data_IF_610423669476
#
_entry.id   IF_610423669476
#
_cell.length_a   1.000
_cell.length_b   1.000
_cell.length_c   1.000
_cell.angle_alpha   90.00
_cell.angle_beta   90.00
_cell.angle_gamma   90.00
#
_symmetry.space_group_name_H-M   'P 1'
#
loop_
_entity.id
_entity.type
_entity.pdbx_description
1 polymer ?
#
# COMPACT_ATOMS: atom_id res chain seq x y z
N UNK A 1 -21.64 49.71 17.48
CA UNK A 1 -21.66 48.37 17.35
C UNK A 1 -22.32 47.63 16.17
N UNK A 2 -20.92 46.82 15.83
CA UNK A 2 -21.44 45.89 14.71
C UNK A 2 -21.02 44.49 15.11
N UNK A 3 -21.44 43.56 15.34
CA UNK A 3 -21.48 42.69 15.79
C UNK A 3 -21.28 41.70 14.43
N UNK A 4 -19.96 41.35 14.24
CA UNK A 4 -19.98 39.99 13.09
C UNK A 4 -19.56 38.54 13.36
N UNK A 5 -20.96 38.10 13.47
CA UNK A 5 -21.07 36.54 13.47
C UNK A 5 -20.52 35.72 11.94
N UNK A 6 -19.66 35.51 12.33
CA UNK A 6 -18.81 34.60 11.10
C UNK A 6 -19.21 33.61 11.63
N UNK A 7 -20.66 32.98 10.65
CA UNK A 7 -20.93 31.54 10.75
C UNK A 7 -19.67 30.65 10.46
N UNK A 8 -20.11 29.03 11.10
CA UNK A 8 -18.84 28.22 11.12
C UNK A 8 -20.01 27.65 9.48
N UNK A 9 -18.62 27.60 8.81
CA UNK A 9 -18.31 26.45 7.65
C UNK A 9 -17.63 25.32 7.93
N UNK A 10 -18.33 24.32 8.81
CA UNK A 10 -17.41 23.01 8.62
C UNK A 10 -17.16 22.33 7.17
N UNK A 11 -16.09 22.82 6.46
CA UNK A 11 -15.12 21.87 5.52
C UNK A 11 -15.03 20.63 6.54
N UNK A 12 -15.53 19.76 6.59
CA UNK A 12 -15.13 18.48 6.75
C UNK A 12 -14.93 18.06 5.20
N UNK A 13 -13.44 18.25 4.99
CA UNK A 13 -12.81 17.67 3.90
C UNK A 13 -13.20 16.13 4.68
N UNK A 14 -14.37 15.62 4.13
CA UNK A 14 -14.51 14.22 4.23
C UNK A 14 -13.45 14.01 3.29
N UNK A 15 -12.16 13.70 3.84
CA UNK A 15 -11.13 12.59 2.69
C UNK A 15 -12.18 11.28 2.59
N UNK A 16 -12.13 11.08 1.46
CA UNK A 16 -12.55 9.73 0.81
C UNK A 16 -11.62 9.02 1.07
N UNK A 17 -10.96 8.37 2.77
CA UNK A 17 -10.60 7.44 3.08
C UNK A 17 -11.93 5.95 2.36
N UNK A 18 -11.46 6.38 1.04
CA UNK A 18 -11.71 4.87 0.40
C UNK A 18 -10.65 3.55 1.29
N UNK A 19 -11.65 3.56 2.19
CA UNK A 19 -10.98 2.31 2.98
C UNK A 19 -10.82 1.22 2.40
N UNK A 20 -9.98 0.74 1.55
CA UNK A 20 -9.49 -0.33 0.52
C UNK A 20 -8.91 -1.24 1.59
N UNK A 21 -8.38 -1.36 2.86
CA UNK A 21 -8.12 -1.70 3.46
C UNK A 21 -8.94 -3.26 3.68
N UNK A 22 -10.22 -3.24 3.67
CA UNK A 22 -11.16 -4.37 3.48
C UNK A 22 -10.99 -5.15 1.77
N UNK A 23 -10.41 -4.90 1.03
CA UNK A 23 -10.09 -4.99 -0.23
C UNK A 23 -8.97 -5.95 -0.15
N UNK A 24 -8.47 -5.82 0.86
CA UNK A 24 -7.35 -6.96 1.09
C UNK A 24 -5.82 -6.48 0.51
N UNK A 25 -5.53 -5.78 -1.34
CA UNK A 25 -5.10 -4.62 -1.65
C UNK A 25 -4.15 -4.30 -0.72
N UNK A 26 -3.52 -4.21 -0.27
CA UNK A 26 -2.69 -3.02 0.89
C UNK A 26 -2.99 -1.61 0.41
N UNK A 27 -2.88 -0.81 0.90
CA UNK A 27 -3.28 1.11 0.45
C UNK A 27 -2.45 1.73 0.40
N UNK A 28 -1.17 0.57 -0.78
CA UNK A 28 -0.46 0.84 -1.60
C UNK A 28 0.07 2.22 -2.54
N UNK A 29 -0.16 3.32 -2.46
CA UNK A 29 0.06 4.03 -3.48
C UNK A 29 1.54 4.45 -3.83
N UNK A 30 1.84 4.78 -5.20
CA UNK A 30 3.25 5.02 -5.45
C UNK A 30 3.18 6.51 -5.19
N UNK A 31 4.69 6.97 -4.44
CA UNK A 31 4.51 8.51 -3.37
C UNK A 31 4.81 8.18 -2.27
N UNK A 32 4.15 7.12 -1.71
CA UNK A 32 4.74 6.90 -0.12
C UNK A 32 5.99 6.37 0.34
N UNK A 33 6.08 7.36 1.28
CA UNK A 33 7.37 6.88 1.82
C UNK A 33 7.66 5.48 2.35
N UNK A 34 8.38 4.76 3.15
CA UNK A 34 9.49 3.68 3.30
C UNK A 34 8.95 3.35 4.16
N UNK A 35 8.55 4.14 5.58
CA UNK A 35 7.70 3.84 6.42
C UNK A 35 6.13 3.71 6.84
N UNK A 36 5.71 4.46 5.49
CA UNK A 36 4.09 4.47 5.16
C UNK A 36 4.19 2.75 4.74
N UNK A 37 4.80 2.51 3.76
CA UNK A 37 4.63 1.05 3.24
C UNK A 37 4.87 -0.01 4.38
N UNK A 38 6.14 0.34 4.54
CA UNK A 38 6.41 -0.87 5.96
C UNK A 38 5.12 -1.13 7.05
N UNK A 39 4.50 -0.20 7.43
CA UNK A 39 3.37 0.23 8.14
C UNK A 39 2.26 -0.79 7.55
N UNK A 40 2.07 -0.62 6.36
CA UNK A 40 0.85 -1.00 5.50
C UNK A 40 0.84 -2.34 5.13
N UNK A 41 1.70 -3.07 4.69
CA UNK A 41 2.54 -4.43 4.71
C UNK A 41 2.15 -5.05 5.97
N UNK A 42 2.96 -4.58 7.02
CA UNK A 42 2.41 -4.99 8.47
C UNK A 42 0.99 -5.43 8.55
N UNK A 43 0.23 -3.85 8.48
CA UNK A 43 -1.22 -4.09 9.02
C UNK A 43 -1.86 -5.10 8.03
N UNK A 44 -1.56 -5.30 6.43
CA UNK A 44 -2.15 -6.33 5.82
C UNK A 44 -1.96 -7.50 5.60
N UNK A 45 -1.01 -8.17 6.99
CA UNK A 45 0.00 -9.25 7.01
C UNK A 45 0.39 -9.97 5.77
N UNK A 46 1.40 -8.62 5.31
CA UNK A 46 2.12 -9.41 4.37
C UNK A 46 3.35 -9.68 4.87
N UNK A 47 3.91 -10.61 4.62
CA UNK A 47 5.20 -11.35 5.07
C UNK A 47 6.33 -11.32 4.23
N UNK A 48 7.27 -10.13 4.17
CA UNK A 48 8.31 -10.18 3.40
C UNK A 48 9.35 -11.55 3.29
N UNK A 49 9.76 -10.99 1.96
CA UNK A 49 10.17 -12.99 1.62
C UNK A 49 11.92 -12.62 1.53
N UNK A 50 11.81 -11.23 0.37
CA UNK A 50 13.26 -11.04 -0.06
C UNK A 50 13.21 -9.23 0.49
N UNK A 51 14.52 -8.93 0.52
CA UNK A 51 14.42 -7.31 0.71
C UNK A 51 16.00 -6.85 0.24
N UNK A 52 16.31 -6.39 -0.61
CA UNK A 52 17.61 -5.64 -0.58
C UNK A 52 17.58 -4.09 -0.80
N UNK A 53 18.78 -3.48 -0.26
CA UNK A 53 18.98 -2.10 -0.22
C UNK A 53 20.03 -1.53 -1.18
N UNK A 54 19.78 -1.25 -2.05
CA UNK A 54 21.37 -0.21 -3.13
C UNK A 54 22.10 0.52 -2.08
N UNK A 55 23.18 0.93 -2.76
CA UNK A 55 24.34 1.79 -2.08
C UNK A 55 23.56 3.06 -2.38
N UNK A 56 22.80 3.29 -3.22
CA UNK A 56 21.81 4.80 -2.96
C UNK A 56 20.85 4.70 -1.62
N UNK A 57 20.49 3.39 -1.25
CA UNK A 57 19.67 3.53 0.51
C UNK A 57 18.35 2.99 -0.30
N UNK A 58 17.81 2.86 -1.43
CA UNK A 58 17.13 2.20 -2.21
C UNK A 58 16.45 0.80 -1.97
N UNK A 59 15.14 1.09 -1.08
CA UNK A 59 14.46 -0.12 -0.93
C UNK A 59 14.19 -1.03 -1.66
N UNK A 60 14.20 -2.42 -1.79
CA UNK A 60 13.84 -3.37 -2.64
C UNK A 60 13.05 -4.35 -1.81
N UNK A 61 11.75 -4.96 -1.91
CA UNK A 61 11.08 -6.44 -1.47
C UNK A 61 10.52 -6.55 -2.21
N UNK A 62 10.42 -8.28 -2.32
CA UNK A 62 9.54 -9.14 -2.13
C UNK A 62 8.60 -9.52 -0.82
N UNK A 63 7.18 -9.21 -1.01
CA UNK A 63 6.47 -10.00 0.24
C UNK A 63 5.27 -10.65 -0.45
N UNK A 64 4.93 -11.60 0.69
CA UNK A 64 3.59 -12.29 0.27
C UNK A 64 2.20 -12.36 1.27
N UNK A 65 0.83 -12.43 0.52
CA UNK A 65 0.28 -12.55 1.33
C UNK A 65 -0.81 -13.00 1.64
N UNK A 66 -1.83 -13.33 2.01
CA UNK A 66 -3.03 -14.07 1.48
C UNK A 66 -4.21 -13.58 0.81
N UNK A 67 -5.06 -13.29 -0.24
CA UNK A 67 -5.72 -12.74 -0.94
C UNK A 67 -6.58 -12.46 -0.38
N UNK A 68 -7.16 -11.39 -0.21
CA UNK A 68 -8.88 -11.27 0.43
C UNK A 68 -9.60 -11.67 -0.57
N UNK A 69 -11.03 -12.07 -0.20
CA UNK A 69 -11.87 -12.58 -0.89
C UNK A 69 -12.20 -12.09 -2.57
N UNK A 70 -12.41 -10.97 -2.29
CA UNK A 70 -12.20 -9.51 -3.32
C UNK A 70 -11.65 -9.87 -4.27
N UNK A 71 -10.45 -10.58 -4.03
CA UNK A 71 -9.10 -10.49 -4.89
C UNK A 71 -8.53 -11.93 -5.40
N UNK A 72 -9.75 -12.78 -4.78
CA UNK A 72 -9.32 -14.29 -4.97
C UNK A 72 -9.52 -14.86 -6.28
N UNK A 73 -10.09 -14.09 -7.28
CA UNK A 73 -10.17 -14.68 -8.81
C UNK A 73 -9.07 -14.02 -9.62
N UNK A 74 -8.59 -12.71 -8.79
CA UNK A 74 -7.04 -12.11 -9.25
C UNK A 74 -6.07 -12.81 -9.06
N UNK A 75 -5.82 -12.82 -7.62
CA UNK A 75 -4.74 -13.54 -7.16
C UNK A 75 -4.35 -15.02 -6.62
N UNK A 76 -5.69 -15.67 -6.95
CA UNK A 76 -5.84 -17.33 -6.66
C UNK A 76 -6.19 -17.07 -5.35
N UNK A 77 -6.65 -18.48 -4.63
CA UNK A 77 -7.20 -18.78 -3.73
C UNK A 77 -6.22 -18.73 -2.15
N UNK A 78 -4.48 -18.89 -2.15
CA UNK A 78 -3.83 -19.04 -1.29
C UNK A 78 -2.81 -18.02 -1.04
N UNK A 79 -2.41 -17.66 -2.01
CA UNK A 79 -0.88 -16.65 -2.19
C UNK A 79 -1.10 -15.64 -2.99
N UNK A 80 -0.87 -14.32 -2.94
CA UNK A 80 -0.37 -13.40 -3.56
C UNK A 80 1.02 -12.73 -3.02
N UNK A 81 1.77 -12.29 -4.15
CA UNK A 81 3.03 -11.77 -4.49
C UNK A 81 3.04 -10.25 -4.73
N UNK A 82 3.57 -8.98 -3.86
CA UNK A 82 3.90 -7.71 -4.29
C UNK A 82 5.11 -8.09 -4.34
N UNK A 83 6.02 -7.06 -5.63
CA UNK A 83 7.18 -6.82 -5.73
C UNK A 83 7.02 -5.45 -5.59
N UNK A 84 7.76 -4.31 -4.70
CA UNK A 84 8.00 -3.36 -4.40
C UNK A 84 9.33 -2.53 -4.63
N UNK A 85 9.30 -1.61 -4.95
CA UNK A 85 10.57 -0.26 -5.26
C UNK A 85 10.50 0.95 -4.74
N UNK A 86 11.25 1.32 -3.22
CA UNK A 86 10.91 2.37 -2.72
C UNK A 86 12.06 3.10 -2.68
N UNK A 87 11.71 4.24 -3.47
CA UNK A 87 13.33 4.93 -3.47
C UNK A 87 13.42 6.21 -2.59
N UNK A 88 14.19 6.27 -1.87
CA UNK A 88 14.30 7.59 -0.78
C UNK A 88 13.72 8.63 -0.91
N UNK A 89 14.09 9.13 -2.04
CA UNK A 89 13.55 10.83 -2.33
C UNK A 89 12.30 10.44 -3.12
N UNK A 90 11.64 9.70 -3.80
CA UNK A 90 10.04 9.77 -4.48
C UNK A 90 9.43 8.84 -3.57
N UNK A 91 9.68 7.67 -2.96
CA UNK A 91 8.77 6.79 -2.03
C UNK A 91 8.60 5.47 -2.77
N UNK A 92 8.01 4.75 -2.85
CA UNK A 92 7.31 3.48 -4.13
C UNK A 92 7.06 4.41 -5.34
N UNK A 93 7.58 3.28 -6.29
CA UNK A 93 7.58 3.75 -7.27
C UNK A 93 7.16 2.70 -8.51
N UNK A 94 7.47 1.08 -7.95
CA UNK A 94 6.63 0.17 -8.58
C UNK A 94 6.33 -0.88 -7.35
N UNK A 95 4.83 -0.85 -7.88
CA UNK A 95 3.82 -2.41 -6.73
C UNK A 95 3.45 -2.97 -8.60
N UNK A 96 4.32 -4.31 -8.49
CA UNK A 96 3.53 -5.04 -9.15
C UNK A 96 2.88 -6.01 -8.02
N UNK A 97 2.08 -6.58 -8.27
CA UNK A 97 1.34 -7.95 -7.31
C UNK A 97 0.43 -8.79 -8.56
N UNK A 98 0.98 -9.86 -8.28
CA UNK A 98 0.56 -10.91 -8.37
C UNK A 98 0.06 -12.30 -7.98
N UNK A 99 -0.27 -13.34 -8.38
CA UNK A 99 -0.30 -14.63 -7.64
C UNK A 99 1.03 -15.35 -7.39
N UNK A 100 1.31 -15.92 -6.25
CA UNK A 100 2.25 -16.86 -5.93
C UNK A 100 3.13 -17.55 -7.23
N UNK A 101 2.04 -18.39 -7.65
CA UNK A 101 1.96 -19.71 -8.91
C UNK A 101 2.88 -18.84 -9.78
N UNK A 102 3.01 -17.79 -10.46
CA UNK A 102 3.62 -17.05 -11.25
C UNK A 102 4.75 -17.18 -11.68
N UNK A 103 5.31 -17.83 -10.60
CA UNK A 103 7.01 -17.85 -10.28
C UNK A 103 7.25 -18.94 -11.47
N UNK A 104 6.41 -19.38 -11.97
CA UNK A 104 6.66 -20.65 -13.30
C UNK A 104 6.45 -20.79 -14.70
N UNK A 105 6.65 -19.68 -15.36
CA UNK A 105 6.58 -19.44 -16.59
C UNK A 105 8.42 -19.49 -16.89
#
# INVERSE_FOLDING_TARGET
MKKLTILTVALLLSACVNDWSSSGVPDMYEGQSQESVLKSLQKNNWVIKKQQTDEKGNLYLIAQGKPTRQFTDLFGTHCRQGAFAIYKKEGLQVLKTSDCNESKK
#
